data_IF_369289301977
#
_entry.id   IF_369289301977
#
_cell.length_a   1.000
_cell.length_b   1.000
_cell.length_c   1.000
_cell.angle_alpha   90.00
_cell.angle_beta   90.00
_cell.angle_gamma   90.00
#
_symmetry.space_group_name_H-M   'P 1'
#
loop_
_entity.id
_entity.type
_entity.pdbx_description
1 polymer ?
#
# COMPACT_ATOMS: atom_id res chain seq x y z
N UNK A 1 -10.59 -20.67 -20.02
CA UNK A 1 -9.63 -21.03 -19.87
C UNK A 1 -8.89 -21.83 -21.30
N UNK A 2 -9.35 -22.94 -22.21
CA UNK A 2 -8.41 -23.26 -23.08
C UNK A 2 -9.10 -22.24 -24.18
N UNK A 3 -10.37 -21.62 -23.85
CA UNK A 3 -10.89 -20.78 -25.44
C UNK A 3 -9.83 -19.00 -24.90
N UNK A 4 -8.93 -19.09 -24.01
CA UNK A 4 -7.91 -17.61 -23.51
C UNK A 4 -8.94 -16.66 -23.07
N UNK A 5 -10.63 -17.25 -22.55
CA UNK A 5 -11.32 -16.24 -21.64
C UNK A 5 -11.06 -15.44 -20.71
N UNK A 6 -10.18 -16.39 -19.75
CA UNK A 6 -9.41 -16.60 -18.96
C UNK A 6 -7.88 -16.36 -18.43
N UNK A 7 -6.96 -15.01 -18.31
CA UNK A 7 -5.67 -15.39 -18.23
C UNK A 7 -5.39 -16.39 -17.19
N UNK A 8 -4.48 -17.31 -17.18
CA UNK A 8 -4.01 -18.15 -15.93
C UNK A 8 -2.46 -17.97 -16.12
N UNK A 9 -1.97 -19.36 -14.97
CA UNK A 9 -0.27 -19.32 -14.94
C UNK A 9 -0.59 -20.70 -14.75
N UNK A 10 0.00 -21.58 -15.60
CA UNK A 10 0.11 -22.82 -15.26
C UNK A 10 1.55 -23.24 -14.53
N UNK A 11 1.07 -24.13 -13.34
CA UNK A 11 2.39 -24.48 -12.71
C UNK A 11 3.03 -25.69 -13.28
N UNK A 12 4.53 -25.71 -12.87
CA UNK A 12 4.66 -27.08 -13.44
C UNK A 12 4.37 -28.39 -13.16
N UNK A 13 3.73 -28.55 -12.54
CA UNK A 13 2.17 -29.70 -12.17
C UNK A 13 1.25 -29.74 -13.36
N UNK A 14 1.21 -28.73 -14.16
CA UNK A 14 0.38 -28.28 -15.34
C UNK A 14 -1.65 -27.57 -14.51
N UNK A 15 -1.02 -26.94 -13.19
CA UNK A 15 -2.67 -26.48 -12.37
C UNK A 15 -2.60 -25.12 -12.80
N UNK A 16 -3.89 -24.66 -13.26
CA UNK A 16 -4.08 -23.24 -13.72
C UNK A 16 -4.38 -22.57 -12.24
N UNK A 17 -3.56 -21.58 -12.31
CA UNK A 17 -3.51 -20.54 -11.31
C UNK A 17 -4.30 -18.95 -11.67
N UNK A 18 -4.91 -18.38 -11.29
CA UNK A 18 -5.32 -17.28 -11.44
C UNK A 18 -4.87 -15.81 -10.49
N UNK A 19 -5.22 -15.25 -10.76
CA UNK A 19 -5.21 -13.95 -9.99
C UNK A 19 -6.35 -13.21 -9.73
N UNK A 20 -6.14 -12.33 -9.15
CA UNK A 20 -7.37 -11.55 -8.84
C UNK A 20 -7.35 -10.41 -9.93
N UNK A 21 -6.20 -10.04 -10.61
CA UNK A 21 -6.26 -8.98 -11.95
C UNK A 21 -7.03 -9.93 -13.15
N UNK A 22 -6.90 -11.56 -13.03
CA UNK A 22 -7.17 -12.35 -14.42
C UNK A 22 -9.13 -11.85 -14.08
N UNK A 23 -9.11 -12.11 -12.93
CA UNK A 23 -10.38 -12.19 -12.87
C UNK A 23 -11.21 -10.86 -12.97
N UNK A 24 -10.16 -10.28 -12.54
CA UNK A 24 -10.89 -8.46 -12.71
C UNK A 24 -11.04 -8.50 -13.89
N UNK A 25 -10.10 -8.79 -14.91
CA UNK A 25 -9.96 -8.58 -16.16
C UNK A 25 -11.24 -9.25 -17.22
N UNK A 26 -11.66 -10.28 -16.78
CA UNK A 26 -12.89 -11.24 -16.61
C UNK A 26 -13.93 -10.64 -17.40
N UNK A 27 -13.99 -10.04 -15.65
CA UNK A 27 -15.63 -9.19 -15.63
C UNK A 27 -15.40 -8.03 -16.34
N UNK A 28 -14.27 -7.14 -16.44
CA UNK A 28 -14.78 -5.82 -17.13
C UNK A 28 -14.80 -6.19 -18.69
N UNK A 29 -14.36 -7.27 -19.48
CA UNK A 29 -14.91 -7.68 -20.55
C UNK A 29 -16.54 -8.46 -20.90
N UNK A 30 -16.33 -9.05 -19.59
CA UNK A 30 -17.54 -9.65 -19.79
C UNK A 30 -18.81 -9.56 -18.84
N UNK A 31 -19.22 -7.68 -19.00
CA UNK A 31 -20.35 -7.27 -18.23
C UNK A 31 -21.65 -7.85 -18.06
N UNK A 32 -21.76 -8.96 -18.56
CA UNK A 32 -23.15 -10.09 -18.62
C UNK A 32 -23.18 -11.04 -17.31
N UNK A 33 -21.83 -11.07 -17.30
CA UNK A 33 -21.56 -12.22 -15.79
C UNK A 33 -21.76 -11.95 -15.07
N UNK A 34 -22.10 -10.38 -14.40
CA UNK A 34 -21.91 -10.13 -13.37
C UNK A 34 -23.42 -9.95 -12.44
N UNK A 35 -24.43 -10.43 -13.34
CA UNK A 35 -25.78 -11.13 -12.61
C UNK A 35 -26.11 -12.12 -11.81
N UNK A 36 -25.05 -13.14 -12.12
CA UNK A 36 -25.34 -14.31 -11.62
C UNK A 36 -24.41 -14.81 -10.91
N UNK A 37 -23.15 -13.94 -10.24
CA UNK A 37 -22.08 -13.63 -9.67
C UNK A 37 -22.90 -13.36 -8.09
N UNK A 38 -23.85 -13.33 -7.63
CA UNK A 38 -23.63 -13.46 -6.17
C UNK A 38 -22.80 -14.32 -5.72
N UNK A 39 -21.51 -14.69 -5.61
CA UNK A 39 -21.19 -15.51 -4.84
C UNK A 39 -21.63 -15.55 -3.80
N UNK A 40 -21.62 -16.81 -3.21
CA UNK A 40 -22.56 -17.03 -2.50
C UNK A 40 -22.17 -16.53 -0.85
N UNK A 41 -22.63 -15.36 -0.51
CA UNK A 41 -21.81 -14.61 0.28
C UNK A 41 -22.35 -15.28 2.00
N UNK A 42 -21.88 -16.24 2.30
CA UNK A 42 -22.40 -17.07 3.18
C UNK A 42 -22.53 -15.95 4.64
N UNK A 43 -22.35 -14.97 4.23
CA UNK A 43 -21.93 -13.81 5.66
C UNK A 43 -23.00 -12.47 4.94
N UNK A 44 -23.86 -12.53 6.34
CA UNK A 44 -24.93 -10.70 5.72
C UNK A 44 -23.85 -9.57 5.64
N UNK A 45 -22.93 -9.25 6.17
CA UNK A 45 -22.22 -8.04 6.75
C UNK A 45 -21.64 -8.26 5.22
N UNK A 46 -20.65 -9.34 4.71
CA UNK A 46 -20.53 -9.41 3.59
C UNK A 46 -21.11 -8.80 2.82
N UNK A 47 -22.18 -9.13 2.32
CA UNK A 47 -23.07 -8.33 0.92
C UNK A 47 -23.80 -6.78 1.54
N UNK A 48 -23.42 -6.22 2.86
CA UNK A 48 -23.59 -4.69 2.99
C UNK A 48 -22.50 -4.33 2.32
N UNK A 49 -21.14 -4.88 2.76
CA UNK A 49 -19.72 -4.25 2.13
C UNK A 49 -20.15 -4.25 0.68
N UNK A 50 -20.17 -5.10 0.53
CA UNK A 50 -20.51 -5.03 -1.72
C UNK A 50 -21.42 -4.03 -2.25
N UNK A 51 -22.99 -3.82 -1.21
CA UNK A 51 -23.74 -2.51 -1.68
C UNK A 51 -22.34 -1.56 -1.66
N UNK A 52 -22.25 -1.21 -0.20
CA UNK A 52 -21.34 0.16 -0.03
C UNK A 52 -20.21 0.67 -1.50
N UNK A 53 -19.41 -0.51 -1.92
CA UNK A 53 -18.53 -0.87 -3.03
C UNK A 53 -19.20 -0.54 -3.90
N UNK A 54 -20.35 -1.10 -4.71
CA UNK A 54 -21.18 -0.60 -5.70
C UNK A 54 -22.08 0.79 -5.62
N UNK A 55 -21.70 1.12 -4.54
CA UNK A 55 -22.66 2.75 -4.36
C UNK A 55 -21.37 3.77 -4.48
N UNK A 56 -19.78 3.06 -3.99
CA UNK A 56 -18.68 3.83 -4.31
C UNK A 56 -18.66 4.97 -2.62
N UNK A 57 -19.67 4.36 -1.72
CA UNK A 57 -19.41 4.77 -0.02
C UNK A 57 -18.39 4.82 0.11
N UNK A 58 -17.57 5.50 -0.04
CA UNK A 58 -15.82 5.27 0.41
C UNK A 58 -15.42 5.27 1.85
N UNK A 59 -16.34 6.43 2.50
CA UNK A 59 -16.40 7.19 3.88
C UNK A 59 -16.92 5.79 4.70
N UNK A 60 -18.03 5.24 4.27
CA UNK A 60 -18.25 4.27 5.22
C UNK A 60 -17.59 2.99 5.17
N UNK A 61 -17.11 2.98 4.17
CA UNK A 61 -16.03 1.89 3.75
C UNK A 61 -14.78 1.95 4.36
N UNK A 62 -14.15 3.02 4.74
CA UNK A 62 -12.74 3.56 5.56
C UNK A 62 -13.37 3.25 7.23
N UNK A 63 -14.93 3.30 7.75
CA UNK A 63 -14.91 3.25 8.89
C UNK A 63 -15.24 1.99 9.46
N UNK A 64 -15.93 0.71 8.32
CA UNK A 64 -15.85 -0.57 8.44
C UNK A 64 -14.95 -0.82 8.78
N UNK A 65 -13.30 -0.57 7.58
CA UNK A 65 -12.14 -1.19 7.59
C UNK A 65 -11.27 -0.65 8.86
N UNK A 66 -11.94 0.15 9.51
CA UNK A 66 -11.08 0.54 10.74
C UNK A 66 -12.04 0.25 12.12
N UNK A 67 -13.01 0.04 12.35
CA UNK A 67 -13.54 -1.30 12.98
C UNK A 67 -13.32 -2.71 12.65
N UNK A 68 -13.07 -3.32 11.62
CA UNK A 68 -13.40 -4.46 11.52
C UNK A 68 -12.11 -4.65 11.99
N UNK A 69 -10.76 -3.66 11.42
CA UNK A 69 -9.41 -3.86 12.17
C UNK A 69 -9.26 -3.80 13.24
N UNK A 70 -9.35 -2.75 14.00
CA UNK A 70 -9.63 -2.63 15.96
C UNK A 70 -10.46 -4.14 16.26
N UNK A 71 -11.63 -4.74 15.97
CA UNK A 71 -11.88 -6.15 16.36
C UNK A 71 -10.97 -6.85 15.77
N UNK A 72 -10.23 -7.04 15.14
CA UNK A 72 -8.77 -8.29 14.51
C UNK A 72 -10.12 -9.06 13.85
N UNK A 73 -11.07 -8.49 12.91
CA UNK A 73 -11.83 -9.41 11.89
C UNK A 73 -10.70 -8.77 10.62
N UNK A 74 -10.18 -9.98 10.19
CA UNK A 74 -9.28 -10.35 8.90
C UNK A 74 -9.91 -10.28 7.82
N UNK A 75 -10.89 -11.05 8.35
CA UNK A 75 -12.28 -11.55 6.79
C UNK A 75 -12.85 -10.30 6.32
N UNK A 76 -13.28 -9.27 7.44
CA UNK A 76 -13.81 -8.14 6.70
C UNK A 76 -12.94 -7.41 6.34
N UNK A 77 -12.07 -6.91 6.72
CA UNK A 77 -10.70 -5.90 6.36
C UNK A 77 -10.22 -6.62 4.92
N UNK A 78 -10.34 -7.93 4.59
CA UNK A 78 -9.97 -8.49 3.15
C UNK A 78 -10.56 -8.32 2.14
N UNK A 79 -11.75 -8.68 2.62
CA UNK A 79 -13.14 -8.46 1.86
C UNK A 79 -13.33 -6.96 1.74
N UNK A 80 -13.22 -6.07 1.97
CA UNK A 80 -13.33 -4.26 1.74
C UNK A 80 -12.15 -4.31 1.15
N UNK A 81 -10.78 -4.73 0.87
CA UNK A 81 -9.65 -4.24 0.24
C UNK A 81 -9.76 -5.01 -1.08
N UNK A 82 -9.95 -6.18 -1.01
CA UNK A 82 -9.83 -7.25 -2.16
C UNK A 82 -11.17 -7.09 -3.26
N UNK A 83 -12.54 -6.64 -2.49
CA UNK A 83 -13.42 -6.91 -2.52
C UNK A 83 -13.56 -5.13 -4.02
N UNK A 84 -13.25 -4.28 -2.76
CA UNK A 84 -12.85 -3.04 -3.63
C UNK A 84 -12.17 -2.93 -5.30
N UNK A 85 -11.26 -3.66 -4.78
CA UNK A 85 -9.93 -3.85 -6.14
C UNK A 85 -10.85 -4.67 -7.24
N UNK A 86 -11.68 -5.91 -6.72
CA UNK A 86 -12.15 -6.60 -7.70
C UNK A 86 -12.99 -5.94 -8.63
N UNK A 87 -13.90 -4.73 -7.76
CA UNK A 87 -15.04 -4.42 -8.46
C UNK A 87 -14.62 -2.96 -8.96
N UNK A 88 -13.50 -3.24 -9.64
CA UNK A 88 -12.38 -1.97 -10.30
C UNK A 88 -12.51 -0.26 -9.51
N UNK A 89 -12.20 -0.36 -8.70
CA UNK A 89 -12.21 0.68 -8.05
C UNK A 89 -10.08 0.14 -7.88
N UNK A 90 -9.51 1.74 -8.75
CA UNK A 90 -8.05 1.49 -8.63
C UNK A 90 -7.20 1.54 -7.34
N UNK A 91 -6.29 0.99 -7.58
CA UNK A 91 -5.07 1.18 -5.92
C UNK A 91 -5.36 2.67 -6.04
N UNK A 92 -4.88 3.39 -6.24
CA UNK A 92 -4.62 5.01 -5.39
C UNK A 92 -6.11 5.36 -4.94
N UNK A 93 -7.19 5.12 -5.78
CA UNK A 93 -8.35 5.65 -5.47
C UNK A 93 -9.24 4.45 -4.21
N UNK A 94 -8.72 3.19 -3.66
CA UNK A 94 -8.59 2.39 -2.86
C UNK A 94 -7.96 3.23 -1.44
N UNK A 95 -6.70 3.38 -1.97
CA UNK A 95 -5.60 3.80 -0.68
C UNK A 95 -5.88 5.11 0.06
N UNK A 96 -6.33 5.76 -1.14
CA UNK A 96 -6.49 7.51 -0.69
C UNK A 96 -8.08 7.91 0.05
N UNK A 97 -9.03 6.70 -0.52
CA UNK A 97 -10.50 6.94 0.23
C UNK A 97 -11.10 5.95 1.24
N UNK A 98 -10.25 5.18 1.38
CA UNK A 98 -10.58 3.86 2.10
C UNK A 98 -9.41 3.45 3.09
N UNK A 99 -8.00 2.85 2.34
CA UNK A 99 -7.24 2.40 3.36
C UNK A 99 -6.88 3.64 4.55
N UNK A 100 -6.17 5.02 3.32
CA UNK A 100 -6.07 5.46 4.49
C UNK A 100 -6.74 6.53 5.21
N UNK A 101 -8.03 6.67 4.86
CA UNK A 101 -8.75 7.37 5.97
C UNK A 101 -9.19 6.35 7.04
N UNK A 102 -9.22 4.83 6.68
CA UNK A 102 -9.41 4.05 7.70
C UNK A 102 -8.49 3.94 8.48
N UNK A 103 -7.13 3.93 8.36
CA UNK A 103 -6.28 4.22 8.96
C UNK A 103 -5.82 5.20 9.98
N UNK A 104 -6.06 6.28 9.22
CA UNK A 104 -6.06 7.48 10.22
C UNK A 104 -7.33 7.60 11.24
N UNK A 105 -8.38 7.03 11.24
CA UNK A 105 -9.50 6.35 12.15
C UNK A 105 -8.77 5.78 13.72
N UNK A 106 -8.30 4.74 13.34
CA UNK A 106 -7.42 3.99 14.14
C UNK A 106 -6.71 4.50 14.84
N UNK A 107 -5.88 5.38 14.17
CA UNK A 107 -4.51 6.50 15.18
C UNK A 107 -5.54 7.39 15.79
N UNK A 108 -6.60 8.01 15.40
CA UNK A 108 -7.38 8.79 16.04
C UNK A 108 -7.82 7.84 17.69
N UNK A 109 -8.70 6.93 17.20
CA UNK A 109 -8.64 6.23 18.84
C UNK A 109 -7.87 6.09 19.43
N UNK A 110 -6.58 5.30 18.91
CA UNK A 110 -5.25 5.44 19.98
C UNK A 110 -5.31 7.07 20.80
N UNK A 111 -5.12 8.30 19.75
CA UNK A 111 -4.79 9.44 20.31
C UNK A 111 -5.71 9.66 21.35
N UNK A 112 -7.00 9.57 21.32
CA UNK A 112 -8.17 9.32 22.12
C UNK A 112 -8.45 8.37 23.44
N UNK A 113 -7.21 7.62 23.50
CA UNK A 113 -7.06 6.57 24.58
C UNK A 113 -7.83 5.34 24.23
N UNK A 114 -8.40 5.31 23.28
CA UNK A 114 -9.87 4.32 23.06
C UNK A 114 -9.08 2.97 22.93
N UNK A 115 -7.62 3.17 22.34
CA UNK A 115 -6.82 1.82 22.12
C UNK A 115 -5.36 2.31 22.68
N UNK A 116 -5.19 0.77 23.22
CA UNK A 116 -3.95 0.61 23.37
C UNK A 116 -2.56 1.02 22.37
N UNK A 117 -1.29 1.32 22.37
CA UNK A 117 -0.49 1.28 21.30
C UNK A 117 -0.47 -0.03 20.51
N UNK A 118 -0.43 -1.02 21.44
CA UNK A 118 -0.16 -2.44 21.15
C UNK A 118 -1.46 -2.83 20.15
N UNK A 119 -2.86 -2.63 20.43
CA UNK A 119 -3.87 -2.54 19.79
C UNK A 119 -4.23 -1.75 18.54
N UNK A 120 -3.74 -0.31 18.73
CA UNK A 120 -3.48 0.38 17.79
C UNK A 120 -2.48 -0.20 16.07
N UNK A 121 -1.18 -1.17 16.88
CA UNK A 121 -0.20 -1.96 16.09
C UNK A 121 -1.06 -3.07 15.07
N UNK A 122 -1.82 -3.69 16.10
CA UNK A 122 -2.39 -5.15 15.54
C UNK A 122 -3.12 -4.78 14.38
N UNK A 123 -4.18 -3.39 14.70
CA UNK A 123 -5.18 -3.07 13.76
C UNK A 123 -4.34 -2.67 12.21
N UNK A 124 -4.00 -1.71 12.83
CA UNK A 124 -2.65 -1.47 11.40
C UNK A 124 -1.84 -2.49 10.60
N UNK A 125 -1.16 -3.57 11.43
CA UNK A 125 -0.60 -4.57 10.77
C UNK A 125 -1.84 -5.27 9.83
N UNK A 126 -2.68 -5.69 10.39
CA UNK A 126 -3.95 -6.25 9.62
C UNK A 126 -4.55 -5.94 8.31
N UNK A 127 -4.55 -3.96 8.39
CA UNK A 127 -4.67 -3.51 7.31
C UNK A 127 -3.66 -3.26 6.13
N UNK A 128 -2.16 -3.23 6.72
CA UNK A 128 -1.30 -3.99 5.42
C UNK A 128 -1.04 -4.66 5.25
N UNK A 129 -1.16 -6.09 5.91
CA UNK A 129 -1.51 -7.67 4.83
C UNK A 129 -2.20 -7.52 4.19
N UNK A 130 -3.63 -6.68 4.73
CA UNK A 130 -5.07 -7.16 3.40
C UNK A 130 -4.06 -5.95 2.39
N UNK A 131 -3.75 -5.07 2.25
CA UNK A 131 -2.70 -3.94 1.56
C UNK A 131 -1.81 -4.80 0.62
N UNK A 132 -0.87 -5.69 1.31
CA UNK A 132 0.06 -6.39 0.27
C UNK A 132 -0.20 -7.03 -0.11
N UNK A 133 -1.48 -7.78 0.17
CA UNK A 133 -2.22 -8.96 -0.62
C UNK A 133 -2.04 -8.41 -2.01
N UNK A 134 -2.51 -6.95 -2.69
CA UNK A 134 -2.78 -6.77 -3.62
C UNK A 134 -1.53 -6.70 -4.61
N UNK A 135 -0.47 -7.22 -3.93
CA UNK A 135 1.14 -6.88 -4.70
C UNK A 135 1.35 -8.58 -5.71
N UNK A 136 0.20 -9.39 -5.13
CA UNK A 136 0.14 -11.00 -6.21
C UNK A 136 -0.59 -10.63 -7.43
N UNK A 137 -0.82 -9.43 -7.33
CA UNK A 137 -2.20 -9.23 -8.58
C UNK A 137 -1.58 -8.22 -9.47
N UNK A 138 -0.24 -8.35 -9.87
CA UNK A 138 0.12 -7.36 -11.37
C UNK A 138 -0.67 -8.03 -12.76
N UNK A 139 -0.78 -6.71 -12.75
CA UNK A 139 -1.02 -6.53 -14.57
C UNK A 139 -0.50 -7.60 -15.31
N UNK A 140 -0.91 -8.16 -15.90
CA UNK A 140 0.11 -9.36 -16.96
C UNK A 140 0.68 -8.13 -18.15
N UNK A 141 1.73 -8.09 -18.43
CA UNK A 141 2.23 -7.97 -19.07
C UNK A 141 3.07 -6.35 -19.05
N UNK A 142 2.97 -5.71 -17.89
CA UNK A 142 3.04 -4.21 -18.02
C UNK A 142 4.63 -4.07 -17.15
N UNK A 143 5.81 -4.42 -17.40
CA UNK A 143 6.98 -4.18 -16.82
C UNK A 143 7.57 -3.30 -17.78
N UNK A 144 7.39 -1.75 -17.14
CA UNK A 144 8.11 -0.48 -18.17
C UNK A 144 9.22 -0.64 -18.06
N UNK A 145 10.38 -1.24 -17.34
CA UNK A 145 11.46 -1.75 -18.23
C UNK A 145 12.46 -1.15 -16.82
N UNK A 146 12.09 -0.36 -15.70
CA UNK A 146 12.41 0.40 -14.39
C UNK A 146 12.32 -0.44 -13.20
N UNK A 147 12.92 -0.07 -12.42
CA UNK A 147 13.40 -0.53 -10.88
C UNK A 147 12.76 0.43 -9.96
N UNK A 148 11.98 -0.02 -9.01
CA UNK A 148 11.89 1.15 -7.74
C UNK A 148 12.36 0.73 -6.26
N UNK A 149 12.76 1.64 -5.37
CA UNK A 149 12.68 1.25 -4.34
C UNK A 149 12.10 2.31 -3.35
N UNK A 150 11.53 1.71 -2.60
CA UNK A 150 10.43 1.76 -1.44
C UNK A 150 11.32 1.67 0.30
N UNK A 151 11.46 2.77 0.64
CA UNK A 151 12.28 3.24 1.96
C UNK A 151 11.43 3.79 3.09
N UNK A 152 11.52 2.92 4.41
CA UNK A 152 11.12 3.74 5.73
C UNK A 152 12.40 3.59 6.65
N UNK A 153 12.72 4.64 7.79
CA UNK A 153 13.19 4.30 8.58
C UNK A 153 12.97 4.46 9.39
N UNK A 154 11.81 4.26 9.69
CA UNK A 154 11.05 4.41 11.32
C UNK A 154 10.92 2.63 11.51
N UNK A 155 11.80 2.21 12.51
CA UNK A 155 11.65 0.86 12.98
C UNK A 155 10.49 0.94 13.73
N UNK A 156 10.37 -0.78 13.91
CA UNK A 156 9.11 -1.07 14.52
C UNK A 156 7.80 -0.74 14.35
N UNK A 157 7.37 -0.03 13.20
CA UNK A 157 6.27 0.40 12.89
C UNK A 157 5.52 -0.50 11.89
N UNK A 158 4.08 -0.55 11.49
CA UNK A 158 3.73 -0.72 10.36
C UNK A 158 3.81 -0.20 9.25
N UNK A 159 4.59 -0.59 8.10
CA UNK A 159 4.78 -0.14 6.78
C UNK A 159 3.75 0.29 5.51
N UNK A 160 2.60 0.84 6.18
CA UNK A 160 1.73 0.84 5.46
C UNK A 160 1.39 1.48 4.16
N UNK A 161 2.31 2.80 4.34
CA UNK A 161 2.77 3.88 3.37
C UNK A 161 3.48 3.30 2.53
N UNK A 162 4.58 2.30 3.03
CA UNK A 162 5.50 2.34 2.44
C UNK A 162 5.16 0.90 1.13
N UNK A 163 4.01 -0.02 1.87
CA UNK A 163 3.07 -1.14 1.46
C UNK A 163 2.61 -0.69 0.24
N UNK A 164 1.38 0.82 0.58
CA UNK A 164 0.77 1.30 -0.20
C UNK A 164 1.61 1.86 -1.30
N UNK A 165 3.06 2.37 -1.66
CA UNK A 165 3.96 2.78 -2.72
C UNK A 165 4.40 2.19 -3.26
N UNK A 166 4.80 0.54 -2.60
CA UNK A 166 4.60 -0.62 -3.55
C UNK A 166 3.62 -1.28 -4.32
N UNK A 167 2.50 -0.88 -3.82
CA UNK A 167 1.61 -1.62 -4.81
C UNK A 167 1.06 -0.59 -5.77
N UNK A 168 1.20 0.31 -5.92
CA UNK A 168 0.95 1.50 -6.61
C UNK A 168 1.63 1.55 -8.06
N UNK A 169 2.90 1.45 -7.46
CA UNK A 169 4.28 1.42 -8.06
C UNK A 169 4.40 -0.26 -9.11
N UNK A 170 4.05 -0.97 -8.60
CA UNK A 170 3.68 -2.26 -8.98
C UNK A 170 2.82 -2.42 -9.94
N UNK A 171 1.31 -1.93 -9.87
CA UNK A 171 0.35 -1.48 -10.90
C UNK A 171 0.61 -0.93 -12.03
N UNK A 172 1.75 0.20 -11.36
CA UNK A 172 2.41 1.13 -12.73
C UNK A 172 3.48 0.30 -13.49
N UNK A 173 4.34 -0.70 -13.30
CA UNK A 173 4.98 -1.67 -14.00
C UNK A 173 6.28 -1.74 -13.32
N UNK A 174 6.69 -0.91 -12.66
CA UNK A 174 7.66 -1.15 -12.07
C UNK A 174 8.29 -2.37 -11.68
N UNK A 175 9.61 -2.87 -11.19
CA UNK A 175 10.36 -3.60 -10.40
C UNK A 175 10.16 -2.99 -9.13
N UNK A 176 9.59 -3.75 -7.95
CA UNK A 176 9.74 -2.76 -6.68
C UNK A 176 10.42 -3.86 -5.63
N UNK A 177 11.41 -3.21 -4.85
CA UNK A 177 12.16 -3.48 -3.95
C UNK A 177 11.37 -2.48 -2.51
N UNK A 178 11.24 -3.33 -1.69
CA UNK A 178 10.83 -2.54 -0.18
C UNK A 178 12.10 -3.16 0.89
N UNK A 179 11.91 -1.90 1.31
CA UNK A 179 13.19 -2.17 2.71
C UNK A 179 12.35 -2.52 3.81
N UNK A 180 10.95 -2.58 3.77
CA UNK A 180 10.20 -2.27 4.94
C UNK A 180 10.59 -1.24 6.22
N UNK A 181 10.27 -1.74 7.29
CA UNK A 181 10.77 -0.74 8.51
C UNK A 181 11.60 -0.32 9.04
N UNK A 182 13.38 -0.94 8.04
CA UNK A 182 14.38 -0.78 8.76
C UNK A 182 15.35 -0.50 7.37
N UNK A 183 15.70 0.07 6.86
CA UNK A 183 16.74 0.76 6.11
C UNK A 183 18.25 1.29 6.61
N UNK A 184 19.23 0.54 6.34
CA UNK A 184 20.22 1.09 6.51
C UNK A 184 21.31 1.72 5.24
N UNK A 185 21.45 3.19 5.79
CA UNK A 185 21.75 4.11 4.96
C UNK A 185 23.06 3.99 4.45
N UNK A 186 24.32 2.88 4.86
CA UNK A 186 25.62 2.51 4.25
C UNK A 186 25.30 1.41 2.96
N UNK A 187 24.45 0.52 3.33
CA UNK A 187 23.42 -0.65 2.28
C UNK A 187 22.34 0.28 0.84
N UNK A 188 22.21 1.04 1.46
CA UNK A 188 21.18 2.09 -0.18
C UNK A 188 21.96 1.77 -1.26
N UNK A 189 23.17 2.65 -0.89
CA UNK A 189 24.13 2.72 -1.82
C UNK A 189 24.25 1.19 -3.00
N UNK A 190 24.48 0.72 -2.05
CA UNK A 190 24.77 -0.52 -2.43
C UNK A 190 23.67 -1.25 -3.64
N UNK A 191 22.69 -0.84 -2.57
CA UNK A 191 21.27 -1.59 -3.79
C UNK A 191 20.77 -0.73 -4.29
N UNK A 192 21.10 0.24 -4.62
CA UNK A 192 20.84 1.59 -5.76
C UNK A 192 21.55 1.05 -6.84
N UNK A 193 23.07 0.32 -6.60
CA UNK A 193 24.23 0.36 -7.75
C UNK A 193 23.68 -0.89 -8.36
N UNK A 194 23.31 -2.35 -7.61
CA UNK A 194 23.39 -3.49 -7.57
C UNK A 194 21.87 -3.36 -8.35
N UNK A 195 20.80 -3.38 -7.97
CA UNK A 195 19.43 -3.48 -7.94
C UNK A 195 19.22 -2.61 -9.70
N UNK A 196 20.11 -1.50 -10.19
CA UNK A 196 19.55 -0.50 -11.16
C UNK A 196 18.40 0.31 -11.10
N UNK A 197 18.57 0.77 -9.73
CA UNK A 197 17.60 1.62 -9.35
C UNK A 197 17.01 3.05 -9.53
N UNK A 198 15.74 3.14 -10.26
CA UNK A 198 15.51 4.52 -11.64
C UNK A 198 14.74 5.24 -10.68
N UNK A 199 14.29 4.97 -9.28
CA UNK A 199 13.03 5.48 -8.47
C UNK A 199 13.19 5.33 -7.13
N UNK A 200 13.59 6.31 -6.43
CA UNK A 200 12.83 5.88 -4.92
C UNK A 200 12.09 6.69 -4.35
N UNK A 201 11.15 5.90 -3.92
CA UNK A 201 9.89 6.48 -2.92
C UNK A 201 10.50 6.07 -1.06
N UNK A 202 10.74 7.93 -0.35
CA UNK A 202 10.80 7.31 0.54
C UNK A 202 9.20 7.95 1.44
N UNK A 203 8.74 7.15 1.91
CA UNK A 203 7.56 7.33 3.07
C UNK A 203 8.11 7.40 4.68
N UNK A 204 7.62 9.05 5.02
CA UNK A 204 7.86 9.23 6.04
C UNK A 204 6.35 9.60 6.87
N UNK A 205 5.80 8.84 7.66
CA UNK A 205 4.55 9.01 8.50
C UNK A 205 4.90 10.33 9.29
N UNK A 206 3.89 11.16 10.00
CA UNK A 206 3.68 11.80 10.98
C UNK A 206 2.62 11.09 12.06
N UNK A 207 2.03 10.33 12.11
CA UNK A 207 1.16 9.64 12.88
C UNK A 207 1.68 9.31 14.04
N UNK A 208 1.06 9.81 15.55
CA UNK A 208 1.69 9.81 16.89
C UNK A 208 2.72 9.12 17.39
N UNK A 209 2.17 7.63 16.96
CA UNK A 209 3.47 6.33 17.37
C UNK A 209 4.68 6.93 16.68
N UNK A 210 4.71 7.39 14.94
CA UNK A 210 6.10 7.48 14.72
C UNK A 210 6.61 9.09 14.97
N UNK A 211 5.85 9.73 15.96
CA UNK A 211 6.17 11.19 15.75
C UNK A 211 7.10 11.36 17.35
N UNK A 212 7.23 10.19 18.23
CA UNK A 212 8.00 9.94 19.14
C UNK A 212 9.40 10.05 18.73
N UNK A 213 9.58 8.81 18.14
CA UNK A 213 10.59 8.41 17.13
C UNK A 213 11.01 9.36 15.96
N UNK A 214 10.70 10.02 15.50
CA UNK A 214 10.74 10.86 14.59
C UNK A 214 11.36 12.63 14.89
N UNK A 215 10.73 12.69 16.24
CA UNK A 215 10.70 13.76 17.01
C UNK A 215 12.43 13.58 17.93
N UNK A 216 12.51 12.41 18.48
CA UNK A 216 13.07 12.31 18.84
C UNK A 216 14.53 12.18 18.52
N UNK A 217 14.89 11.30 16.99
CA UNK A 217 15.62 11.75 15.81
C UNK A 217 15.18 12.23 14.86
N UNK A 218 15.03 13.49 15.26
CA UNK A 218 14.51 14.22 13.64
C UNK A 218 15.76 14.81 12.96
N UNK A 219 17.28 15.70 13.73
CA UNK A 219 18.23 15.70 13.37
C UNK A 219 19.03 14.37 12.07
N UNK A 220 18.54 13.02 13.20
CA UNK A 220 19.54 11.73 12.30
C UNK A 220 18.87 11.72 11.29
N UNK A 221 17.01 11.61 10.88
CA UNK A 221 16.08 11.38 10.09
C UNK A 221 16.88 12.72 8.85
N UNK A 222 16.83 14.09 9.06
CA UNK A 222 17.26 14.79 8.17
C UNK A 222 17.95 14.48 7.48
N UNK A 223 19.30 14.21 8.47
CA UNK A 223 20.93 13.72 7.68
C UNK A 223 20.98 12.56 6.64
N UNK A 224 20.23 11.56 7.06
CA UNK A 224 19.68 9.89 6.22
C UNK A 224 19.17 10.98 5.00
N UNK A 225 17.92 11.34 5.33
CA UNK A 225 17.46 11.75 3.80
C UNK A 225 18.17 12.64 2.94
N UNK A 226 18.63 13.56 3.89
CA UNK A 226 19.57 14.26 2.63
C UNK A 226 20.84 13.75 2.36
N UNK A 227 21.45 12.40 3.25
CA UNK A 227 22.84 12.01 2.50
C UNK A 227 22.08 11.12 1.45
N UNK A 228 21.02 10.43 1.20
CA UNK A 228 20.38 9.88 0.22
C UNK A 228 20.09 10.68 -0.80
N UNK A 229 19.33 11.74 -0.87
CA UNK A 229 19.16 12.59 -1.71
C UNK A 229 20.23 12.81 -2.42
N UNK A 230 21.57 13.34 -1.69
CA UNK A 230 22.91 13.76 -2.76
C UNK A 230 23.18 11.89 -3.21
N UNK A 231 23.19 10.99 -2.80
CA UNK A 231 23.41 9.66 -3.52
C UNK A 231 22.88 9.77 -4.63
N UNK A 232 21.01 9.97 -4.55
CA UNK A 232 20.44 9.24 -5.92
C UNK A 232 20.62 10.18 -6.95
N UNK A 233 21.25 12.07 -6.39
CA UNK A 233 21.10 13.03 -7.88
C UNK A 233 22.61 12.38 -8.13
N UNK A 234 23.52 12.19 -7.65
CA UNK A 234 25.07 11.69 -8.48
C UNK A 234 24.73 10.53 -8.74
N UNK A 235 23.78 9.94 -8.62
CA UNK A 235 23.67 8.42 -9.73
C UNK A 235 22.50 8.64 -10.63
N UNK A 236 21.71 10.11 -10.51
CA UNK A 236 20.74 10.48 -11.60
C UNK A 236 19.55 9.84 -11.47
N UNK A 237 19.11 9.11 -10.22
CA UNK A 237 17.99 8.70 -9.77
C UNK A 237 17.10 9.29 -9.38
N UNK A 238 15.59 9.13 -9.60
CA UNK A 238 14.68 9.85 -9.06
C UNK A 238 14.81 10.25 -7.83
N UNK A 239 13.89 10.85 -6.94
CA UNK A 239 13.58 10.85 -5.88
C UNK A 239 12.12 11.24 -5.23
N UNK A 240 11.03 10.50 -4.83
CA UNK A 240 9.88 11.16 -3.98
C UNK A 240 9.98 10.69 -3.08
N UNK A 241 9.29 11.88 -1.77
CA UNK A 241 9.08 11.65 -1.00
C UNK A 241 7.23 12.06 -0.36
N UNK A 242 6.84 10.36 0.53
CA UNK A 242 5.73 10.62 0.51
C UNK A 242 5.25 10.68 2.01
N UNK A 243 4.03 10.68 2.43
CA UNK A 243 3.42 11.19 3.92
C UNK A 243 3.72 12.11 4.55
N UNK A 244 3.07 12.89 5.58
CA UNK A 244 3.18 13.98 6.31
C UNK A 244 4.68 14.09 6.92
N UNK A 245 4.95 13.10 7.61
CA UNK A 245 6.38 13.38 8.13
C UNK A 245 7.70 13.92 7.80
N UNK A 246 7.69 14.58 6.43
CA UNK A 246 8.08 15.25 5.41
C UNK A 246 8.11 16.55 6.38
N UNK A 247 7.08 17.28 6.63
CA UNK A 247 6.47 18.41 6.83
C UNK A 247 7.47 18.73 8.57
N UNK A 248 8.12 17.95 9.08
CA UNK A 248 8.82 17.65 10.51
C UNK A 248 10.45 18.35 10.14
N UNK A 249 10.69 17.99 8.68
CA UNK A 249 11.81 17.85 7.98
C UNK A 249 12.38 19.64 7.86
N UNK A 250 12.28 20.51 8.13
CA UNK A 250 11.94 21.93 7.87
C UNK A 250 13.08 22.44 6.54
N UNK A 251 14.27 21.69 6.87
CA UNK A 251 15.64 22.33 5.88
C UNK A 251 15.50 21.47 4.41
N UNK A 252 15.01 20.02 4.66
CA UNK A 252 14.94 19.60 3.63
C UNK A 252 13.59 19.32 2.33
N UNK A 253 12.80 20.71 3.19
CA UNK A 253 11.74 21.08 2.12
C UNK A 253 11.81 22.04 1.63
N UNK A 254 13.20 22.89 1.82
CA UNK A 254 13.68 23.92 0.56
C UNK A 254 14.29 23.21 -0.13
N UNK A 255 14.91 22.12 -0.18
CA UNK A 255 15.79 21.68 -1.23
C UNK A 255 15.41 20.63 -2.11
N UNK A 256 14.15 19.95 -1.69
CA UNK A 256 13.64 19.01 -2.36
C UNK A 256 12.61 19.61 -3.07
N UNK A 257 12.36 19.50 -4.49
CA UNK A 257 11.05 19.67 -5.26
C UNK A 257 10.37 18.51 -4.56
N UNK A 258 9.06 19.42 -3.86
CA UNK A 258 8.13 17.82 -3.28
C UNK A 258 7.17 17.90 -4.40
N UNK A 259 7.41 16.40 -5.02
CA UNK A 259 6.38 15.53 -5.33
C UNK A 259 5.53 14.53 -4.05
N UNK A 260 4.33 15.16 -3.69
CA UNK A 260 3.42 14.53 -2.85
C UNK A 260 3.04 13.78 -3.56
N UNK A 261 2.95 12.12 -3.24
CA UNK A 261 2.03 11.23 -3.41
C UNK A 261 1.41 11.39 -2.08
N UNK A 262 -0.39 11.98 -2.10
CA UNK A 262 -0.89 12.06 -1.18
C UNK A 262 -1.92 10.87 -0.83
#
# INVERSE_FOLDING_TARGET
>A
TENGTIGCHKTAGGHRKFTMQNVRDYYKVNKKASKSDEIALENFEHKKIYELIKKNNFSELAHKLANASIESDESTVKTIISGSYMNNIDVETLFDKIVDPGSMIVEKALHENYLSHTEAFISRKIITRASESLNDNKPNGSYNGKSALCVNFEDNLPDLGVVMSEVILRHKGYNVYNTGSHAELGDLKKVIDNKKIDLIVFYLCNMQCCMSVVGDNITKTADMVASIYETASKLKVEVIFGGLGIELLPDISKTIKKTFIT
#
